data_IF_877532025823
#
_entry.id   IF_877532025823
#
_cell.length_a   1.000
_cell.length_b   1.000
_cell.length_c   1.000
_cell.angle_alpha   90.00
_cell.angle_beta   90.00
_cell.angle_gamma   90.00
#
_symmetry.space_group_name_H-M   'P 1'
#
loop_
_entity.id
_entity.type
_entity.pdbx_description
1 polymer ?
#
# COMPACT_ATOMS: atom_id res chain seq x y z
N UNK A 1 14.95 -4.50 14.55
CA UNK A 1 15.09 -4.02 13.47
C UNK A 1 16.00 -4.57 12.06
N UNK A 2 17.31 -5.19 11.99
CA UNK A 2 18.40 -5.50 10.74
C UNK A 2 17.28 -6.06 10.22
N UNK A 3 16.68 -7.83 10.64
CA UNK A 3 16.33 -8.60 9.61
C UNK A 3 14.90 -7.97 8.63
N UNK A 4 14.21 -7.17 8.90
CA UNK A 4 13.45 -5.63 8.28
C UNK A 4 13.75 -4.90 7.27
N UNK A 5 15.11 -4.36 7.77
CA UNK A 5 15.52 -3.86 6.91
C UNK A 5 16.74 -4.20 5.91
N UNK A 6 16.95 -5.37 6.22
CA UNK A 6 18.08 -6.11 5.37
C UNK A 6 17.11 -6.86 4.23
N UNK A 7 15.89 -7.55 4.47
CA UNK A 7 14.57 -7.64 3.15
C UNK A 7 14.71 -7.13 2.66
N UNK A 8 14.75 -5.41 2.99
CA UNK A 8 13.91 -4.35 2.00
C UNK A 8 15.04 -3.34 1.61
N UNK A 9 16.32 -3.66 1.93
CA UNK A 9 17.16 -2.77 1.30
C UNK A 9 17.03 -1.45 2.01
N UNK A 10 16.75 -1.58 3.06
CA UNK A 10 16.84 -0.10 3.91
C UNK A 10 18.07 0.42 4.60
N UNK A 11 18.63 0.96 3.59
CA UNK A 11 19.99 1.47 4.90
C UNK A 11 19.75 2.66 6.06
N UNK A 12 19.70 3.74 5.85
CA UNK A 12 19.09 4.89 6.60
C UNK A 12 18.16 4.68 7.44
N UNK A 13 17.68 4.94 8.39
CA UNK A 13 16.88 5.39 9.33
C UNK A 13 16.08 6.50 9.13
N UNK A 14 16.79 7.45 8.38
CA UNK A 14 16.00 8.32 7.43
C UNK A 14 14.86 7.81 6.30
N UNK A 15 15.36 6.96 5.74
CA UNK A 15 14.14 6.31 4.85
C UNK A 15 13.43 5.45 5.48
N UNK A 16 13.65 4.96 6.70
CA UNK A 16 12.55 4.24 7.28
C UNK A 16 11.94 5.31 7.67
N UNK A 17 12.19 6.41 8.80
CA UNK A 17 11.08 7.14 8.98
C UNK A 17 10.09 7.72 8.21
N UNK A 18 10.42 8.13 6.99
CA UNK A 18 9.77 8.59 5.67
C UNK A 18 8.64 7.58 4.88
N UNK A 19 9.15 6.10 5.08
CA UNK A 19 7.96 4.80 4.87
C UNK A 19 7.18 4.89 6.05
N UNK A 20 7.47 5.05 7.17
CA UNK A 20 6.33 5.23 7.98
C UNK A 20 5.60 6.29 7.85
N UNK A 21 6.11 7.44 7.61
CA UNK A 21 5.05 9.10 7.10
C UNK A 21 4.35 8.77 5.74
N UNK A 22 4.89 8.15 4.79
CA UNK A 22 4.03 7.26 3.80
C UNK A 22 2.97 6.56 4.29
N UNK A 23 3.13 5.46 4.90
CA UNK A 23 1.95 4.31 5.26
C UNK A 23 0.86 5.31 6.32
N UNK A 24 2.04 6.09 6.98
CA UNK A 24 0.76 6.53 7.82
C UNK A 24 -0.41 7.92 7.33
N UNK A 25 0.22 8.16 5.89
CA UNK A 25 -0.81 9.24 4.90
C UNK A 25 -1.42 8.25 4.13
N UNK A 26 -1.00 7.65 3.72
CA UNK A 26 -1.59 6.75 2.88
C UNK A 26 -2.85 5.52 3.55
N UNK A 27 -2.72 5.56 4.75
CA UNK A 27 -3.64 4.72 5.38
C UNK A 27 -4.98 5.51 6.16
N UNK A 28 -4.33 7.23 6.44
CA UNK A 28 -5.78 7.98 6.74
C UNK A 28 -6.33 8.66 5.37
N UNK A 29 -5.81 9.13 4.19
CA UNK A 29 -6.25 8.55 3.04
C UNK A 29 -7.17 7.78 2.74
N UNK A 30 -6.86 6.59 2.60
CA UNK A 30 -7.35 5.27 2.05
C UNK A 30 -9.15 5.14 3.02
N UNK A 31 -8.93 5.54 4.62
CA UNK A 31 -10.08 5.09 5.74
C UNK A 31 -11.08 6.35 5.18
N UNK A 32 -10.51 7.37 4.62
CA UNK A 32 -11.44 8.25 4.35
C UNK A 32 -12.19 8.18 3.14
N UNK A 33 -11.44 7.61 2.86
CA UNK A 33 -12.42 6.81 0.85
C UNK A 33 -12.91 5.89 1.15
N UNK A 34 -12.75 5.09 2.19
CA UNK A 34 -13.17 3.96 2.61
C UNK A 34 -15.36 4.03 2.60
N UNK A 35 -15.56 5.16 3.25
CA UNK A 35 -16.88 5.41 3.41
C UNK A 35 -17.67 5.59 2.30
N UNK A 36 -17.24 6.65 1.13
CA UNK A 36 -17.84 6.74 -0.20
C UNK A 36 -17.52 5.61 -1.22
N UNK A 37 -16.15 5.00 -0.85
CA UNK A 37 -16.35 3.21 -1.78
C UNK A 37 -17.64 2.36 -1.73
N UNK A 38 -17.68 2.37 -0.43
CA UNK A 38 -19.02 1.54 0.37
C UNK A 38 -20.36 2.20 -0.07
N UNK A 39 -20.39 3.12 0.02
CA UNK A 39 -21.49 3.42 -0.60
C UNK A 39 -21.86 3.30 -1.68
N UNK A 40 -20.80 3.77 -2.40
CA UNK A 40 -20.45 3.55 -4.37
C UNK A 40 -21.39 2.55 -4.76
N UNK A 41 -21.03 1.11 -3.88
CA UNK A 41 -20.81 -0.11 -4.20
C UNK A 41 -21.97 -0.85 -3.43
N UNK A 42 -23.11 0.33 -2.79
CA UNK A 42 -24.17 0.30 -2.20
C UNK A 42 -24.25 -1.85 -1.29
N UNK A 43 -23.07 -1.54 -0.43
CA UNK A 43 -22.62 -2.79 0.48
C UNK A 43 -23.23 -2.32 1.16
N UNK A 44 -23.95 -1.59 1.75
CA UNK A 44 -25.09 -1.27 3.00
C UNK A 44 -25.69 -2.70 3.38
N UNK A 45 -26.18 -2.88 2.31
CA UNK A 45 -27.60 -3.99 2.58
C UNK A 45 -26.92 -5.37 2.79
N UNK A 46 -26.05 -5.42 3.31
CA UNK A 46 -25.08 -6.59 3.48
C UNK A 46 -25.35 -6.93 4.74
N UNK A 47 -25.51 -8.42 5.40
CA UNK A 47 -24.95 -8.90 6.52
C UNK A 47 -23.25 -8.45 6.91
N UNK A 48 -23.46 -7.89 8.23
CA UNK A 48 -22.46 -7.23 9.17
C UNK A 48 -20.66 -8.26 8.77
N UNK A 49 -21.36 -9.63 8.84
CA UNK A 49 -19.71 -10.72 8.46
C UNK A 49 -19.51 -10.81 6.91
N UNK A 50 -20.59 -10.37 5.82
CA UNK A 50 -20.05 -10.29 4.40
C UNK A 50 -19.53 -8.74 4.33
N UNK A 51 -19.65 -7.81 4.80
CA UNK A 51 -19.48 -6.47 4.60
C UNK A 51 -18.16 -5.91 5.15
N UNK A 52 -17.82 -6.34 6.11
CA UNK A 52 -16.46 -6.06 6.58
C UNK A 52 -15.52 -6.60 4.92
N UNK A 53 -15.40 -8.01 5.04
CA UNK A 53 -14.41 -8.39 3.70
C UNK A 53 -14.63 -8.10 2.70
N UNK A 54 -15.43 -8.12 2.42
CA UNK A 54 -15.78 -7.70 1.02
C UNK A 54 -15.70 -5.95 0.57
N UNK A 55 -16.04 -4.93 1.91
CA UNK A 55 -15.58 -3.43 1.99
C UNK A 55 -13.37 -3.42 1.83
N UNK A 56 -13.33 -4.30 2.82
CA UNK A 56 -11.85 -4.80 2.90
C UNK A 56 -11.53 -4.82 1.13
N UNK A 57 -11.99 -5.48 0.89
CA UNK A 57 -11.37 -6.22 -0.41
C UNK A 57 -11.63 -5.14 -2.09
N UNK A 58 -12.75 -4.06 -1.21
CA UNK A 58 -12.62 -3.39 -2.65
C UNK A 58 -11.80 -1.74 -2.21
N UNK A 59 -12.13 -1.64 -0.69
CA UNK A 59 -10.93 -0.11 -0.84
C UNK A 59 -9.12 -0.73 -0.98
N UNK A 60 -9.21 -1.94 -0.77
CA UNK A 60 -7.85 -2.74 -1.22
C UNK A 60 -7.04 -1.81 -2.78
N UNK A 61 -7.86 -2.38 -3.63
CA UNK A 61 -7.05 -1.75 -4.63
C UNK A 61 -7.06 -0.10 -5.27
N UNK A 62 -8.20 0.69 -4.49
CA UNK A 62 -7.50 2.07 -4.25
C UNK A 62 -6.24 2.22 -3.15
N UNK A 63 -6.54 1.44 -2.37
CA UNK A 63 -5.43 1.73 -1.64
C UNK A 63 -3.90 1.32 -2.04
N UNK A 64 -3.63 0.30 -2.98
CA UNK A 64 -2.38 -0.05 -3.96
C UNK A 64 -2.24 1.26 -4.60
N UNK A 65 -3.48 2.07 -5.27
CA UNK A 65 -2.85 2.79 -6.21
C UNK A 65 -2.37 4.03 -5.28
N UNK A 66 -2.86 4.16 -4.22
CA UNK A 66 -2.55 5.57 -3.19
C UNK A 66 -0.97 5.18 -2.56
N UNK A 67 -0.72 3.90 -2.06
CA UNK A 67 0.71 3.61 -2.03
C UNK A 67 1.76 3.95 -3.15
N UNK A 68 1.29 3.56 -4.58
CA UNK A 68 2.22 4.23 -5.52
C UNK A 68 2.35 5.73 -5.80
N UNK A 69 1.16 6.25 -5.18
CA UNK A 69 0.99 7.67 -5.50
C UNK A 69 1.98 8.64 -4.56
N UNK A 70 1.78 7.98 -3.39
CA UNK A 70 2.47 8.74 -2.23
C UNK A 70 3.92 8.39 -1.96
N UNK A 71 4.32 6.96 -2.70
CA UNK A 71 5.35 6.63 -2.95
C UNK A 71 6.19 7.61 -3.73
N UNK A 72 5.64 7.85 -4.98
CA UNK A 72 6.18 8.83 -5.99
C UNK A 72 6.05 10.43 -5.53
N UNK A 73 5.14 11.00 -5.01
CA UNK A 73 5.30 12.09 -4.51
C UNK A 73 6.20 12.55 -3.09
N UNK A 74 6.35 10.95 -2.41
CA UNK A 74 7.46 11.32 -1.12
C UNK A 74 8.64 11.63 -1.73
N UNK A 75 9.03 10.06 -2.64
CA UNK A 75 10.18 9.98 -3.56
C UNK A 75 10.57 11.39 -4.08
N UNK A 76 9.63 11.94 -4.77
CA UNK A 76 10.43 13.52 -5.49
C UNK A 76 10.43 14.55 -4.07
N UNK A 77 9.74 14.61 -3.19
CA UNK A 77 10.27 15.45 -2.33
C UNK A 77 11.60 15.45 -1.25
N UNK A 78 11.81 14.04 -0.83
CA UNK A 78 13.27 13.29 -0.15
C UNK A 78 14.16 13.70 -1.85
N UNK A 79 14.08 13.58 -2.64
CA UNK A 79 14.90 13.60 -3.44
C UNK A 79 15.49 15.00 -3.87
N UNK A 80 14.89 16.35 -3.29
CA UNK A 80 14.65 17.79 -3.42
C UNK A 80 15.14 18.25 -2.20
N UNK A 81 15.09 17.51 -0.62
CA UNK A 81 15.66 17.86 0.26
C UNK A 81 17.31 17.20 0.40
N UNK A 82 17.39 16.07 -0.49
CA UNK A 82 18.94 15.43 -0.46
C UNK A 82 19.83 16.34 -1.64
N UNK A 83 19.24 16.58 -2.54
CA UNK A 83 19.71 17.37 -3.20
C UNK A 83 20.32 16.12 -4.51
N UNK A 84 19.72 15.31 -4.54
CA UNK A 84 19.79 13.70 -5.15
C UNK A 84 19.45 13.09 -5.75
N UNK A 85 19.37 12.40 -6.73
CA UNK A 85 17.93 11.40 -7.27
C UNK A 85 18.00 10.08 -6.30
N UNK A 86 16.88 10.59 -5.60
CA UNK A 86 16.06 8.79 -4.92
C UNK A 86 15.18 8.48 -5.75
N UNK A 87 15.83 7.24 -6.19
CA UNK A 87 14.64 6.02 -6.51
C UNK A 87 14.33 5.04 -5.43
N UNK A 88 14.34 5.31 -4.45
CA UNK A 88 14.02 4.05 -3.52
C UNK A 88 13.23 4.01 -2.80
N UNK A 89 12.32 5.33 -2.58
CA UNK A 89 11.11 5.59 -2.24
C UNK A 89 10.05 5.16 -2.72
N UNK A 90 10.31 5.22 -4.28
CA UNK A 90 9.16 4.63 -5.14
C UNK A 90 9.10 3.42 -5.28
N UNK A 91 10.70 2.73 -5.47
CA UNK A 91 10.84 1.53 -5.55
C UNK A 91 10.40 0.80 -4.89
N UNK A 92 10.41 0.79 -3.66
CA UNK A 92 9.82 0.46 -2.79
C UNK A 92 8.84 0.41 -2.50
N UNK A 93 7.42 1.20 -2.62
CA UNK A 93 6.32 1.35 -2.84
C UNK A 93 5.53 0.73 -4.11
N UNK A 94 6.27 0.76 -5.17
CA UNK A 94 6.14 0.28 -6.38
C UNK A 94 5.94 -1.30 -5.87
N UNK A 95 7.10 -2.02 -5.66
CA UNK A 95 7.33 -3.36 -5.30
C UNK A 95 6.82 -3.81 -4.48
N UNK A 96 6.32 -3.28 -3.06
CA UNK A 96 5.04 -3.70 -2.76
C UNK A 96 4.07 -3.81 -2.87
N UNK A 97 3.61 -2.48 -3.11
CA UNK A 97 2.08 -2.52 -3.97
C UNK A 97 2.18 -4.23 -4.99
N UNK A 98 3.05 -4.53 -5.80
CA UNK A 98 2.88 -5.48 -6.53
C UNK A 98 2.88 -6.73 -5.79
N UNK A 99 3.75 -6.80 -4.61
CA UNK A 99 3.94 -8.04 -3.52
C UNK A 99 2.65 -7.82 -3.18
N UNK A 100 1.85 -7.36 -2.71
CA UNK A 100 0.49 -6.83 -1.61
C UNK A 100 -0.46 -8.00 -2.71
N UNK A 101 -0.56 -7.06 -4.22
CA UNK A 101 -1.71 -7.58 -4.88
C UNK A 101 -1.25 -8.82 -5.55
N UNK A 102 -0.16 -9.31 -5.71
CA UNK A 102 0.05 -10.58 -6.31
C UNK A 102 -0.56 -11.70 -4.95
N UNK A 103 0.02 -11.20 -3.92
CA UNK A 103 -0.46 -12.35 -2.43
C UNK A 103 -2.04 -12.33 -2.32
N UNK A 104 -2.48 -11.39 -2.28
CA UNK A 104 -3.81 -11.35 -2.33
C UNK A 104 -4.76 -12.17 -3.22
N UNK A 105 -3.89 -12.02 -4.69
CA UNK A 105 -4.70 -12.36 -6.00
C UNK A 105 -4.43 -14.35 -5.81
N UNK A 106 -3.19 -14.45 -5.72
CA UNK A 106 -2.88 -15.46 -4.84
C UNK A 106 -4.23 -16.74 -4.12
N UNK A 107 -4.44 -15.68 -2.61
CA UNK A 107 -4.91 -16.07 -1.57
C UNK A 107 -6.35 -16.26 -2.09
N UNK A 108 -7.18 -15.36 -2.82
CA UNK A 108 -8.15 -15.43 -3.84
C UNK A 108 -8.54 -16.80 -4.27
N UNK A 109 -7.38 -17.48 -5.24
CA UNK A 109 -7.24 -17.93 -5.70
C UNK A 109 -7.21 -19.66 -5.18
N UNK A 110 -7.18 -19.33 -3.92
CA UNK A 110 -6.42 -20.78 -3.37
C UNK A 110 -5.26 -21.16 -3.46
N UNK A 111 -4.38 -20.48 -4.03
CA UNK A 111 -3.10 -20.75 -4.21
C UNK A 111 -3.23 -21.31 -5.88
N UNK A 112 -3.89 -21.49 -6.50
CA UNK A 112 -3.82 -22.00 -7.82
C UNK A 112 -3.10 -20.90 -8.77
N UNK A 113 -3.07 -19.11 -9.15
CA UNK A 113 -2.77 -18.68 -9.94
C UNK A 113 -1.21 -18.35 -10.02
N UNK A 114 -0.33 -18.46 -8.68
CA UNK A 114 1.07 -18.17 -8.96
C UNK A 114 1.83 -18.67 -7.90
N UNK A 115 1.37 -20.34 -8.27
CA UNK A 115 2.10 -21.70 -7.55
C UNK A 115 3.73 -21.45 -8.60
N UNK A 116 4.58 -20.91 -8.17
CA UNK A 116 5.63 -21.08 -8.50
C UNK A 116 6.62 -21.07 -6.83
#
# INVERSE_FOLDING_TARGET
>A
MKRIKDKWGIENNFQFAVILVVFAVTGSVSAKLSGPTAEYFEIDSLHAILYWPIRLLIVFPIYQILLIWFGFIFGVIVSVFTLQKDKFIFNFFFKMSILFSKKLANFLSFGLLFRE
#
